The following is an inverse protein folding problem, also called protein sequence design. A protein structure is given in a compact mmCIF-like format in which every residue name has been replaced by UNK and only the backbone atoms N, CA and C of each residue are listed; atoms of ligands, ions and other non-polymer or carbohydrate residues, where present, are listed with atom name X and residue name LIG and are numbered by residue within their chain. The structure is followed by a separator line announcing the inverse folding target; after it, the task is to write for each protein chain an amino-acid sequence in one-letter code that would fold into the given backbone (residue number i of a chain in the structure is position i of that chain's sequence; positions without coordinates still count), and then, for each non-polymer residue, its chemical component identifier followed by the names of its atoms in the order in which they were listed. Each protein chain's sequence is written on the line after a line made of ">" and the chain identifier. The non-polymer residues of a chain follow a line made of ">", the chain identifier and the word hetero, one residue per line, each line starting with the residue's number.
data_IF_588913539499
#
_entry.id   IF_588913539499
#
_cell.length_a   1.000
_cell.length_b   1.000
_cell.length_c   1.000
_cell.angle_alpha   90.00
_cell.angle_beta   90.00
_cell.angle_gamma   90.00
#
_symmetry.space_group_name_H-M   'P 1'
#
loop_
_entity.id
_entity.type
_entity.pdbx_description
1 polymer ?
#
# COMPACT_ATOMS: atom_id res chain seq x y z
N UNK A 1 58.40 4.30 -42.06
CA UNK A 1 58.02 5.00 -41.05
C UNK A 1 56.94 3.91 -40.33
N UNK A 2 57.46 3.81 -39.38
CA UNK A 2 57.24 2.46 -38.65
C UNK A 2 56.76 3.12 -37.02
N UNK A 3 55.18 3.25 -36.70
CA UNK A 3 55.39 3.84 -35.16
C UNK A 3 55.31 2.68 -34.22
N UNK A 4 56.38 2.52 -33.25
CA UNK A 4 56.03 1.53 -32.29
C UNK A 4 54.69 1.67 -31.28
N UNK A 5 54.27 0.58 -31.19
CA UNK A 5 53.33 0.15 -30.00
C UNK A 5 53.69 -0.22 -28.98
N UNK A 6 53.46 0.63 -27.84
CA UNK A 6 53.52 0.70 -26.51
C UNK A 6 52.60 0.11 -25.41
N UNK A 7 52.89 -1.29 -25.33
CA UNK A 7 51.48 -2.04 -24.37
C UNK A 7 51.99 -1.32 -23.01
N UNK A 8 51.32 -1.11 -22.40
CA UNK A 8 50.93 -1.00 -20.52
C UNK A 8 50.53 -1.84 -19.73
N UNK A 9 51.32 -2.93 -18.97
CA UNK A 9 50.62 -3.83 -18.28
C UNK A 9 50.09 -2.94 -17.01
N UNK A 10 49.11 -4.22 -16.41
CA UNK A 10 48.29 -4.21 -15.71
C UNK A 10 49.06 -4.28 -13.92
N UNK A 11 48.61 -3.28 -13.14
CA UNK A 11 48.85 -3.63 -11.85
C UNK A 11 47.56 -3.74 -11.18
N UNK A 12 46.98 -4.84 -11.09
CA UNK A 12 45.78 -5.55 -10.09
C UNK A 12 45.91 -5.04 -8.18
N UNK A 13 45.33 -4.53 -7.81
CA UNK A 13 45.21 -4.06 -6.24
C UNK A 13 44.05 -4.43 -5.24
N UNK A 14 44.04 -5.61 -4.53
CA UNK A 14 42.79 -5.41 -3.81
C UNK A 14 43.30 -6.15 -2.50
N UNK A 15 42.81 -6.43 -1.26
CA UNK A 15 42.31 -5.10 -0.53
C UNK A 15 43.00 -5.50 0.69
N UNK A 16 43.30 -4.40 1.70
CA UNK A 16 43.64 -4.35 3.27
C UNK A 16 42.11 -4.98 3.75
N UNK A 17 42.38 -5.70 4.90
CA UNK A 17 41.85 -5.91 6.35
C UNK A 17 42.02 -4.74 6.98
N UNK A 18 41.24 -4.95 8.13
CA UNK A 18 40.72 -4.95 9.37
C UNK A 18 40.50 -3.58 10.81
N UNK A 19 40.22 -3.77 11.49
CA UNK A 19 39.26 -4.57 12.55
C UNK A 19 37.87 -4.24 13.08
N UNK A 20 37.15 -5.33 13.02
CA UNK A 20 35.94 -5.23 14.08
C UNK A 20 36.25 -4.73 15.35
N UNK A 21 34.86 -3.65 15.93
CA UNK A 21 34.95 -3.18 17.16
C UNK A 21 34.32 -3.77 17.70
N UNK A 22 34.31 -4.25 19.17
CA UNK A 22 33.47 -5.03 20.21
C UNK A 22 31.94 -3.99 20.20
N UNK A 23 31.54 -5.54 20.64
CA UNK A 23 30.26 -4.95 21.46
C UNK A 23 30.41 -4.74 22.80
N UNK A 24 29.53 -4.08 23.22
CA UNK A 24 29.56 -3.32 24.69
C UNK A 24 28.40 -4.12 25.30
N UNK A 25 28.37 -4.96 26.38
CA UNK A 25 27.27 -5.58 27.40
C UNK A 25 26.57 -5.38 27.71
N UNK A 26 25.62 -6.07 27.43
CA UNK A 26 23.81 -5.60 28.28
C UNK A 26 23.64 -5.56 29.25
N UNK A 27 23.15 -4.84 29.77
CA UNK A 27 22.87 -4.60 31.47
C UNK A 27 21.62 -5.15 31.73
N UNK A 28 21.45 -6.15 32.59
CA UNK A 28 20.46 -7.20 33.15
C UNK A 28 19.11 -6.05 33.63
N UNK A 29 17.91 -6.14 33.69
CA UNK A 29 17.19 -5.42 34.54
C UNK A 29 16.58 -6.32 35.44
N UNK A 30 16.83 -5.50 36.55
CA UNK A 30 16.48 -6.65 38.00
C UNK A 30 14.97 -6.90 37.71
N UNK A 31 14.69 -7.99 38.57
CA UNK A 31 13.37 -8.51 38.84
C UNK A 31 13.05 -7.95 40.10
N UNK A 32 12.44 -6.69 40.31
CA UNK A 32 11.24 -6.99 41.79
C UNK A 32 9.84 -7.42 41.52
N UNK A 33 9.64 -8.75 42.07
CA UNK A 33 8.26 -9.10 42.25
C UNK A 33 8.14 -8.57 43.40
N UNK A 34 6.52 -8.02 44.02
CA UNK A 34 5.76 -7.65 44.56
C UNK A 34 4.38 -8.51 44.66
N UNK A 35 4.15 -9.52 45.94
CA UNK A 35 3.23 -10.08 45.94
C UNK A 35 2.11 -9.69 47.53
N UNK A 36 1.21 -9.51 46.81
CA UNK A 36 -0.19 -9.55 48.20
C UNK A 36 -1.45 -9.31 47.64
N UNK A 37 -2.53 -10.25 47.67
CA UNK A 37 -3.15 -10.81 48.79
C UNK A 37 -4.43 -9.02 49.06
N UNK A 38 -5.39 -9.64 48.77
CA UNK A 38 -6.35 -10.20 49.52
C UNK A 38 -7.94 -10.00 49.02
N UNK A 39 -8.60 -11.24 49.50
CA UNK A 39 -9.59 -11.49 49.47
C UNK A 39 -10.60 -10.85 50.21
N UNK A 40 -11.79 -10.87 49.36
CA UNK A 40 -12.86 -9.78 49.51
C UNK A 40 -14.22 -10.52 48.85
N UNK A 41 -15.24 -11.14 49.78
CA UNK A 41 -16.65 -11.76 50.15
C UNK A 41 -17.52 -10.84 49.13
N UNK A 42 -18.38 -12.43 48.20
CA UNK A 42 -19.19 -12.31 46.93
C UNK A 42 -20.39 -11.72 47.78
N UNK A 43 -21.55 -10.74 47.71
CA UNK A 43 -22.68 -10.61 47.55
C UNK A 43 -23.24 -11.29 46.53
N UNK A 44 -24.37 -11.88 46.90
CA UNK A 44 -25.65 -12.72 45.74
C UNK A 44 -26.74 -11.34 45.37
N UNK A 45 -27.08 -10.82 44.72
CA UNK A 45 -28.04 -10.30 44.31
C UNK A 45 -28.65 -10.47 42.84
N UNK A 46 -30.36 -11.11 43.03
CA UNK A 46 -30.93 -11.41 42.02
C UNK A 46 -31.32 -10.19 40.90
N UNK A 47 -31.34 -10.61 40.01
CA UNK A 47 -32.55 -10.16 38.92
C UNK A 47 -31.96 -9.77 37.52
N UNK A 48 -32.82 -11.06 36.89
CA UNK A 48 -33.02 -11.28 35.57
C UNK A 48 -33.93 -10.49 34.75
N UNK A 49 -33.57 -9.43 34.01
CA UNK A 49 -33.98 -8.09 32.89
C UNK A 49 -33.67 -7.61 32.39
N UNK A 50 -33.75 -8.42 31.21
CA UNK A 50 -33.89 -7.34 29.51
C UNK A 50 -32.55 -6.14 29.45
N UNK A 51 -31.40 -6.87 28.83
CA UNK A 51 -30.59 -6.38 28.07
C UNK A 51 -31.11 -6.19 26.61
N UNK A 52 -31.39 -5.28 26.32
CA UNK A 52 -32.15 -5.28 24.52
C UNK A 52 -31.19 -5.87 24.02
N UNK A 53 -31.13 -6.74 23.21
CA UNK A 53 -29.89 -6.70 22.33
C UNK A 53 -30.21 -5.54 21.47
N UNK A 54 -28.82 -4.82 21.31
CA UNK A 54 -28.14 -3.83 20.93
C UNK A 54 -28.75 -4.21 18.83
N UNK A 55 -29.05 -3.70 18.04
CA UNK A 55 -29.76 -4.03 16.74
C UNK A 55 -28.20 -4.99 15.48
N UNK A 56 -28.28 -6.33 15.77
CA UNK A 56 -26.84 -6.92 15.09
C UNK A 56 -27.40 -5.97 13.43
N UNK A 57 -26.15 -5.80 13.34
CA UNK A 57 -25.69 -5.05 11.86
C UNK A 57 -26.43 -6.17 10.69
N UNK A 58 -27.20 -5.43 10.10
CA UNK A 58 -28.10 -5.80 8.89
C UNK A 58 -26.85 -6.49 7.52
N UNK A 59 -26.84 -7.94 8.16
CA UNK A 59 -26.17 -8.65 7.12
C UNK A 59 -26.38 -8.08 6.02
N UNK A 60 -25.72 -7.97 4.73
CA UNK A 60 -25.49 -7.20 3.66
C UNK A 60 -26.13 -8.38 2.31
N UNK A 61 -27.16 -8.15 1.64
CA UNK A 61 -27.73 -9.01 1.38
C UNK A 61 -26.33 -10.00 -0.35
N UNK A 62 -27.00 -11.00 -0.58
CA UNK A 62 -26.21 -11.73 -1.40
C UNK A 62 -26.12 -11.19 -2.67
N UNK A 63 -27.66 -10.35 -2.86
CA UNK A 63 -27.32 -9.40 -4.23
C UNK A 63 -25.77 -8.26 -3.76
N UNK A 64 -26.01 -7.69 -2.93
CA UNK A 64 -24.95 -6.67 -2.63
C UNK A 64 -23.76 -7.31 -2.95
N UNK A 65 -23.15 -8.34 -2.24
CA UNK A 65 -21.98 -8.86 -2.12
C UNK A 65 -21.75 -9.48 -3.90
N UNK A 66 -22.18 -9.94 -4.45
CA UNK A 66 -22.64 -10.06 -6.08
C UNK A 66 -22.36 -8.76 -6.88
N UNK A 67 -22.79 -7.90 -6.45
CA UNK A 67 -22.71 -6.33 -6.75
C UNK A 67 -20.90 -5.96 -6.50
N UNK A 68 -20.80 -5.85 -5.13
CA UNK A 68 -19.59 -5.68 -5.07
C UNK A 68 -18.31 -6.30 -5.98
N UNK A 69 -18.72 -7.84 -5.48
CA UNK A 69 -17.50 -8.08 -6.57
C UNK A 69 -17.35 -8.01 -7.88
N UNK A 70 -18.65 -8.14 -8.59
CA UNK A 70 -18.20 -7.17 -10.08
C UNK A 70 -17.31 -6.10 -10.06
N UNK A 71 -18.11 -4.99 -9.18
CA UNK A 71 -17.23 -3.95 -8.93
C UNK A 71 -15.37 -4.31 -8.88
N UNK A 72 -15.13 -5.20 -8.15
CA UNK A 72 -13.96 -5.51 -8.21
C UNK A 72 -12.86 -5.75 -9.31
N UNK A 73 -13.85 -6.82 -10.22
CA UNK A 73 -14.06 -7.23 -11.25
C UNK A 73 -13.49 -6.40 -12.52
N UNK A 74 -14.82 -5.37 -12.73
CA UNK A 74 -14.59 -4.11 -13.77
C UNK A 74 -13.61 -2.94 -12.97
N UNK A 75 -13.32 -2.94 -11.96
CA UNK A 75 -12.34 -2.13 -11.82
C UNK A 75 -10.53 -3.13 -12.25
N UNK A 76 -10.61 -4.34 -12.08
CA UNK A 76 -9.32 -4.84 -12.30
C UNK A 76 -8.90 -4.98 -14.28
N UNK A 77 -10.45 -5.28 -14.48
CA UNK A 77 -10.53 -4.95 -16.20
C UNK A 77 -10.06 -3.83 -16.64
N UNK A 78 -10.63 -2.33 -15.98
CA UNK A 78 -9.86 -1.04 -16.52
C UNK A 78 -8.73 -0.69 -16.44
N UNK A 79 -8.32 -1.18 -14.97
CA UNK A 79 -6.89 -1.32 -14.55
C UNK A 79 -5.65 -1.67 -15.23
N UNK A 80 -6.00 -3.03 -16.05
CA UNK A 80 -5.68 -3.93 -17.05
C UNK A 80 -5.61 -2.68 -18.34
N UNK A 81 -6.66 -2.59 -18.65
CA UNK A 81 -6.97 -2.32 -20.36
C UNK A 81 -6.07 -0.75 -20.67
N UNK A 82 -6.25 -0.37 -19.37
CA UNK A 82 -5.17 1.24 -18.84
C UNK A 82 -4.23 1.27 -19.06
N UNK A 83 -3.65 -0.25 -19.19
CA UNK A 83 -1.90 -0.54 -19.54
C UNK A 83 -1.14 -0.38 -18.07
N UNK A 84 -1.78 0.20 -17.16
CA UNK A 84 -1.00 -0.44 -15.37
C UNK A 84 -0.31 -1.55 -14.81
N UNK A 85 -1.21 -2.75 -15.41
CA UNK A 85 -0.97 -3.67 -14.69
C UNK A 85 -1.33 -4.62 -16.19
N UNK A 86 -1.11 -5.18 -17.07
CA UNK A 86 -1.07 -6.33 -18.03
C UNK A 86 -1.27 -7.74 -17.68
N UNK A 87 -2.72 -8.49 -17.76
CA UNK A 87 -2.60 -9.74 -17.38
C UNK A 87 -3.36 -9.85 -16.04
N UNK A 88 -2.03 -10.22 -14.94
CA UNK A 88 -2.53 -10.70 -13.66
C UNK A 88 -1.32 -9.84 -12.47
N UNK A 89 -0.70 -8.80 -12.87
CA UNK A 89 0.33 -8.57 -12.04
C UNK A 89 0.06 -7.96 -11.03
N UNK A 90 -0.92 -7.01 -11.35
CA UNK A 90 -1.96 -5.99 -9.99
C UNK A 90 -3.06 -7.23 -9.11
N UNK A 91 -3.55 -5.87 -8.56
CA UNK A 91 -4.77 -6.54 -7.33
C UNK A 91 -5.28 -5.22 -7.03
N UNK A 92 -6.54 -5.73 -6.50
CA UNK A 92 -7.62 -5.09 -6.36
C UNK A 92 -8.40 -5.29 -5.23
N UNK A 93 -8.89 -4.56 -4.36
CA UNK A 93 -9.51 -4.70 -3.14
C UNK A 93 -10.66 -3.75 -3.01
N UNK A 94 -12.15 -3.82 -2.28
CA UNK A 94 -12.68 -3.25 -2.16
C UNK A 94 -13.18 -3.31 -0.27
N UNK A 95 -13.21 -2.57 0.55
CA UNK A 95 -13.75 -2.46 2.08
C UNK A 95 -15.58 -3.31 2.40
N UNK A 96 -15.44 -4.42 2.92
CA UNK A 96 -16.90 -5.49 2.46
C UNK A 96 -16.98 -6.07 4.24
N UNK A 97 -17.80 -5.61 4.64
CA UNK A 97 -18.18 -6.02 6.11
C UNK A 97 -17.01 -6.18 7.05
N UNK A 98 -16.68 -6.69 8.03
CA UNK A 98 -15.51 -6.21 8.59
C UNK A 98 -13.77 -6.49 8.19
N UNK A 99 -13.80 -7.50 6.96
CA UNK A 99 -12.71 -7.77 6.16
C UNK A 99 -13.01 -6.61 4.97
N UNK A 100 -12.46 -7.37 3.33
CA UNK A 100 -12.24 -7.14 2.14
C UNK A 100 -12.57 -8.07 1.11
N UNK A 101 -12.95 -7.76 0.02
CA UNK A 101 -12.76 -8.28 -1.26
C UNK A 101 -12.25 -8.19 -1.87
N UNK A 102 -11.30 -9.47 -2.53
CA UNK A 102 -9.88 -9.15 -3.07
C UNK A 102 -10.02 -9.96 -4.23
N UNK A 103 -9.16 -9.55 -5.25
CA UNK A 103 -8.87 -10.12 -6.42
C UNK A 103 -8.14 -11.55 -6.22
N UNK A 104 -8.47 -12.52 -6.76
CA UNK A 104 -7.49 -14.09 -6.38
C UNK A 104 -6.11 -13.88 -7.12
N UNK A 105 -5.30 -14.86 -6.30
CA UNK A 105 -4.12 -14.96 -6.50
C UNK A 105 -3.84 -16.08 -8.65
N UNK A 106 -3.44 -15.43 -9.45
CA UNK A 106 -2.89 -16.20 -10.92
C UNK A 106 -3.52 -15.72 -11.70
N UNK A 107 -4.74 -15.65 -11.38
CA UNK A 107 -5.96 -15.59 -12.55
C UNK A 107 -5.98 -14.37 -13.68
N UNK A 108 -5.94 -14.40 -14.85
CA UNK A 108 -6.71 -13.57 -15.98
C UNK A 108 -7.67 -12.45 -15.44
N UNK A 109 -7.31 -11.34 -14.99
CA UNK A 109 -8.83 -10.77 -14.63
C UNK A 109 -9.74 -10.81 -15.60
N UNK A 110 -10.06 -11.11 -17.11
CA UNK A 110 -11.10 -11.43 -18.66
C UNK A 110 -11.82 -12.69 -18.25
N UNK A 111 -10.73 -13.56 -17.09
CA UNK A 111 -11.51 -15.19 -16.71
C UNK A 111 -12.68 -14.84 -15.47
N UNK A 112 -12.42 -13.61 -14.57
CA UNK A 112 -12.94 -13.59 -13.25
C UNK A 112 -14.40 -13.78 -13.36
N UNK A 113 -14.79 -14.43 -12.10
CA UNK A 113 -16.15 -14.58 -12.01
C UNK A 113 -16.57 -13.78 -10.00
N UNK A 114 -17.89 -13.08 -10.36
CA UNK A 114 -17.89 -12.89 -9.06
C UNK A 114 -17.50 -13.93 -8.19
N UNK A 115 -17.73 -15.25 -8.13
CA UNK A 115 -17.61 -16.29 -7.07
C UNK A 115 -15.82 -16.27 -6.82
N UNK A 116 -14.72 -16.42 -7.73
CA UNK A 116 -13.54 -16.00 -7.45
C UNK A 116 -12.92 -15.10 -6.65
N UNK A 117 -13.45 -13.93 -6.62
CA UNK A 117 -13.46 -12.90 -5.99
C UNK A 117 -12.84 -13.76 -4.71
N UNK A 118 -11.82 -13.61 -4.00
CA UNK A 118 -11.56 -13.80 -2.45
C UNK A 118 -12.22 -12.71 -1.37
N UNK A 119 -13.25 -13.23 -0.17
CA UNK A 119 -13.35 -12.52 0.70
C UNK A 119 -11.82 -12.92 1.91
N UNK A 120 -11.62 -11.90 2.14
CA UNK A 120 -10.13 -11.79 3.63
C UNK A 120 -11.13 -10.90 4.83
N UNK A 121 -11.05 -11.65 5.85
CA UNK A 121 -11.53 -11.18 7.27
C UNK A 121 -10.41 -10.07 7.68
N UNK A 122 -10.79 -8.78 8.83
CA UNK A 122 -10.32 -8.00 9.54
C UNK A 122 -9.21 -8.96 10.28
N UNK A 123 -9.31 -10.42 10.20
CA UNK A 123 -7.90 -11.09 11.20
C UNK A 123 -7.03 -11.91 10.40
N UNK A 124 -7.44 -11.31 9.09
CA UNK A 124 -6.82 -12.08 8.00
C UNK A 124 -7.14 -13.55 7.18
N UNK A 125 -7.93 -14.10 8.06
CA UNK A 125 -8.71 -15.53 8.15
C UNK A 125 -9.35 -15.25 6.90
N UNK A 126 -9.22 -16.20 5.83
CA UNK A 126 -10.29 -16.72 4.36
C UNK A 126 -10.07 -18.38 4.54
N UNK A 127 -11.69 -18.68 3.43
CA UNK A 127 -12.25 -19.66 3.15
C UNK A 127 -10.98 -20.30 2.33
N UNK A 128 -10.54 -21.64 2.66
CA UNK A 128 -9.91 -22.74 2.06
C UNK A 128 -10.51 -23.58 0.96
N UNK A 129 -11.97 -23.18 1.14
CA UNK A 129 -13.08 -23.55 0.00
C UNK A 129 -13.55 -22.61 -1.07
N UNK A 130 -12.47 -21.74 -0.84
CA UNK A 130 -12.65 -20.72 -2.16
C UNK A 130 -11.25 -20.39 -2.59
N UNK A 131 -11.52 -19.76 -3.72
CA UNK A 131 -9.98 -18.91 -4.05
C UNK A 131 -9.16 -18.32 -3.40
N UNK A 132 -7.79 -19.00 -3.50
CA UNK A 132 -6.66 -17.83 -3.02
C UNK A 132 -6.66 -16.69 -2.96
N UNK A 133 -6.80 -15.97 -1.76
CA UNK A 133 -6.26 -14.73 -2.22
C UNK A 133 -5.38 -13.59 -3.11
N UNK A 134 -5.16 -12.92 -3.07
CA UNK A 134 -3.90 -12.19 -4.26
C UNK A 134 -3.06 -12.71 -3.18
N UNK A 135 -1.57 -13.12 -3.61
CA UNK A 135 -0.26 -13.17 -2.68
C UNK A 135 -0.02 -12.40 -1.24
N UNK A 136 -0.64 -10.91 -2.00
CA UNK A 136 -0.06 -9.65 -1.47
C UNK A 136 -1.18 -9.18 -0.89
N UNK A 137 -2.66 -9.54 -0.61
CA UNK A 137 -3.81 -9.47 0.55
C UNK A 137 -3.66 -8.64 1.46
N UNK A 138 -2.22 -8.93 2.36
CA UNK A 138 -1.64 -8.45 3.36
C UNK A 138 -1.39 -7.25 3.82
N UNK A 139 -1.26 -6.58 2.75
CA UNK A 139 -0.82 -4.50 2.65
C UNK A 139 -2.00 -4.22 2.19
N UNK A 140 -3.12 -4.90 1.24
CA UNK A 140 -4.17 -4.21 1.53
C UNK A 140 -5.07 -4.08 2.15
N UNK A 141 -4.90 -5.30 3.35
CA UNK A 141 -5.41 -5.10 5.08
C UNK A 141 -4.53 -4.21 6.00
N UNK A 142 -3.46 -3.88 5.79
CA UNK A 142 -2.34 -3.10 6.27
C UNK A 142 -3.28 -1.67 5.95
N UNK A 143 -3.57 -1.77 5.14
CA UNK A 143 -3.99 -0.13 4.04
C UNK A 143 -5.41 0.05 4.85
N UNK A 144 -6.26 -0.76 5.07
CA UNK A 144 -6.94 -0.60 5.42
C UNK A 144 -7.54 -0.23 7.28
N UNK A 145 -6.64 -1.29 8.04
CA UNK A 145 -6.45 -1.09 9.59
C UNK A 145 -6.07 0.65 9.48
N UNK A 146 -4.77 1.03 8.80
CA UNK A 146 -3.88 2.21 8.59
C UNK A 146 -5.16 3.16 8.84
N UNK A 147 -5.89 3.07 7.80
CA UNK A 147 -7.34 4.29 7.70
C UNK A 147 -8.34 3.66 7.15
N UNK A 148 -8.67 4.30 7.90
CA UNK A 148 -10.10 3.60 8.39
C UNK A 148 -11.31 4.42 7.52
N UNK A 149 -11.12 5.66 6.98
CA UNK A 149 -11.62 6.19 5.90
C UNK A 149 -11.79 5.66 4.77
N UNK A 150 -10.86 4.80 4.32
CA UNK A 150 -10.75 4.20 2.98
C UNK A 150 -11.53 3.18 2.55
N UNK A 151 -12.13 3.12 1.20
CA UNK A 151 -13.04 1.93 0.72
C UNK A 151 -12.46 0.98 0.02
N UNK A 152 -11.18 1.26 -0.60
CA UNK A 152 -10.92 0.71 -1.82
C UNK A 152 -9.26 0.81 -1.99
N UNK A 153 -8.66 -0.31 -2.56
CA UNK A 153 -6.62 -0.05 -2.92
C UNK A 153 -6.88 -1.00 -4.12
N UNK A 154 -6.14 -0.28 -4.85
CA UNK A 154 -5.30 -0.91 -6.05
C UNK A 154 -3.97 -0.53 -5.89
N UNK A 155 -3.67 -1.86 -6.38
CA UNK A 155 -2.11 -1.90 -6.89
C UNK A 155 -2.04 -2.45 -7.86
N UNK A 156 -0.56 -1.71 -8.80
CA UNK A 156 0.01 -1.65 -10.13
C UNK A 156 1.21 -2.33 -10.04
N UNK A 157 1.59 -2.72 -11.49
CA UNK A 157 3.19 -2.63 -11.60
C UNK A 157 3.21 -1.98 -13.09
N UNK A 158 2.75 -0.73 -13.21
CA UNK A 158 2.52 0.45 -13.80
C UNK A 158 3.90 0.74 -13.99
N UNK A 159 4.17 1.22 -15.66
CA UNK A 159 5.36 0.95 -16.21
C UNK A 159 6.37 2.54 -15.48
N UNK A 160 5.89 3.79 -15.55
CA UNK A 160 6.82 4.31 -15.18
C UNK A 160 6.73 4.67 -13.61
N UNK A 161 6.03 4.32 -12.63
CA UNK A 161 5.72 4.20 -11.50
C UNK A 161 7.01 3.05 -11.08
N UNK A 162 6.92 2.10 -11.46
CA UNK A 162 7.65 1.07 -11.22
C UNK A 162 9.11 1.43 -11.65
N UNK A 163 9.45 2.19 -13.53
CA UNK A 163 10.97 2.54 -13.18
C UNK A 163 11.37 3.29 -12.34
N UNK A 164 10.57 4.25 -11.74
CA UNK A 164 11.21 5.35 -10.46
C UNK A 164 11.63 4.29 -9.20
N UNK A 165 10.51 3.23 -9.08
CA UNK A 165 10.50 2.56 -8.04
C UNK A 165 11.95 1.46 -8.00
N UNK A 166 12.31 1.12 -8.98
CA UNK A 166 13.45 0.69 -9.56
C UNK A 166 14.76 1.62 -9.51
N UNK A 167 14.12 2.39 -9.60
CA UNK A 167 15.95 3.64 -9.71
C UNK A 167 15.65 4.38 -7.58
N UNK A 168 14.59 3.58 -7.05
CA UNK A 168 14.66 3.95 -5.59
C UNK A 168 14.20 5.66 -5.43
N UNK A 169 13.87 6.35 -6.46
CA UNK A 169 13.73 7.61 -6.32
C UNK A 169 12.02 8.21 -5.55
N UNK A 170 11.91 8.89 -4.59
CA UNK A 170 10.87 9.64 -4.44
C UNK A 170 10.31 10.60 -5.54
N UNK A 171 8.65 10.76 -5.47
CA UNK A 171 8.73 11.65 -6.56
C UNK A 171 8.08 13.00 -5.66
N UNK A 172 8.67 14.21 -6.17
CA UNK A 172 8.87 15.22 -5.03
C UNK A 172 7.51 16.37 -5.55
N UNK A 173 7.27 17.44 -5.21
CA UNK A 173 5.82 18.37 -5.61
C UNK A 173 6.85 19.11 -6.77
N UNK A 174 7.40 18.27 -8.02
CA UNK A 174 7.24 18.91 -9.51
C UNK A 174 6.59 19.47 -10.14
N UNK A 175 5.42 18.43 -9.55
CA UNK A 175 4.02 19.11 -10.30
C UNK A 175 2.45 19.41 -8.91
N UNK A 176 1.91 20.21 -9.28
CA UNK A 176 1.01 20.48 -8.12
C UNK A 176 0.43 19.36 -7.31
N UNK A 177 0.09 18.74 -8.68
CA UNK A 177 -1.00 17.41 -8.68
C UNK A 177 -0.98 16.41 -8.02
N UNK A 178 0.85 16.64 -7.44
CA UNK A 178 1.16 15.55 -5.97
C UNK A 178 0.51 15.48 -5.03
N UNK A 179 -0.14 16.81 -4.92
CA UNK A 179 -1.83 16.78 -3.63
C UNK A 179 -2.38 15.80 -3.70
N UNK A 180 -2.81 15.27 -5.05
CA UNK A 180 -3.84 14.07 -5.30
C UNK A 180 -3.20 12.94 -4.01
N UNK A 181 -2.28 12.82 -3.83
CA UNK A 181 -1.43 11.39 -3.32
C UNK A 181 -1.88 11.84 -1.22
N UNK A 182 -2.46 13.13 -1.08
CA UNK A 182 -2.36 13.47 -0.18
C UNK A 182 -1.52 14.29 0.83
N UNK A 183 -0.40 14.61 0.06
CA UNK A 183 0.59 15.28 0.64
C UNK A 183 1.15 16.11 -0.14
N UNK A 184 3.18 16.58 -0.16
CA UNK A 184 3.91 17.55 -0.60
C UNK A 184 5.01 16.23 -2.03
N UNK A 185 4.30 15.03 -1.52
CA UNK A 185 5.32 13.82 -2.47
C UNK A 185 4.40 12.86 -2.44
N UNK A 186 4.81 11.70 -3.49
CA UNK A 186 4.71 9.90 -3.44
C UNK A 186 5.97 9.49 -2.81
N UNK A 187 5.94 9.36 -1.60
CA UNK A 187 7.06 8.72 -1.45
C UNK A 187 7.35 6.83 -1.76
N UNK A 188 8.28 6.61 -1.70
CA UNK A 188 8.97 5.14 -1.55
C UNK A 188 9.35 4.49 -0.77
N UNK A 189 8.48 3.27 -0.21
CA UNK A 189 8.71 2.48 0.89
C UNK A 189 10.00 1.47 0.55
N UNK A 190 11.02 0.97 1.61
CA UNK A 190 11.77 -0.20 1.77
C UNK A 190 11.57 -1.12 1.00
N UNK A 191 12.62 -2.05 0.38
CA UNK A 191 11.72 -3.05 -0.30
C UNK A 191 12.06 -4.08 0.33
N UNK A 192 10.91 -4.75 0.77
CA UNK A 192 10.87 -6.30 1.52
C UNK A 192 9.97 -7.47 0.75
N UNK A 193 10.52 -8.24 0.61
CA UNK A 193 10.12 -9.48 -0.15
C UNK A 193 8.56 -9.78 -0.31
N UNK A 194 7.45 -9.97 -1.79
CA UNK A 194 6.39 -9.53 -1.89
C UNK A 194 5.17 -10.36 -1.04
N UNK A 195 4.06 -10.12 -0.36
CA UNK A 195 3.08 -10.83 0.27
C UNK A 195 3.79 -11.33 1.68
N UNK A 196 4.41 -10.47 2.52
CA UNK A 196 4.91 -10.11 3.89
C UNK A 196 4.48 -9.79 4.46
N UNK A 197 4.52 -10.02 5.74
CA UNK A 197 3.86 -8.96 6.52
C UNK A 197 5.19 -7.65 6.85
N UNK A 198 6.20 -7.65 6.69
CA UNK A 198 7.30 -6.66 6.42
C UNK A 198 6.94 -5.69 5.75
N UNK A 199 6.50 -6.47 4.22
CA UNK A 199 5.79 -5.27 3.47
C UNK A 199 4.60 -4.98 3.88
N UNK A 200 3.62 -5.43 4.02
CA UNK A 200 2.46 -4.89 4.69
C UNK A 200 3.05 -3.89 5.48
N UNK A 201 3.69 -4.07 6.73
CA UNK A 201 4.17 -3.24 7.45
C UNK A 201 4.40 -1.64 6.74
N UNK A 202 5.55 -1.42 6.05
CA UNK A 202 5.96 -0.31 5.31
C UNK A 202 4.84 0.51 4.45
N UNK A 203 3.54 -0.71 3.96
CA UNK A 203 2.51 -0.06 3.21
C UNK A 203 1.82 0.68 4.50
N UNK A 204 1.92 0.21 5.51
CA UNK A 204 0.60 0.39 6.30
C UNK A 204 0.73 2.00 6.92
N UNK A 205 2.27 2.05 7.35
CA UNK A 205 3.18 3.22 7.99
C UNK A 205 3.26 4.23 6.51
N UNK A 206 3.12 3.86 5.49
CA UNK A 206 2.94 4.95 4.11
C UNK A 206 1.70 5.76 4.07
N UNK A 207 0.76 4.44 3.88
CA UNK A 207 -0.32 4.84 4.11
C UNK A 207 -1.25 5.62 4.78
N UNK A 208 -0.53 5.52 6.09
CA UNK A 208 -1.32 6.66 6.86
C UNK A 208 -1.18 7.98 6.51
N UNK A 209 -0.68 8.18 5.90
CA UNK A 209 0.18 9.90 5.79
C UNK A 209 -0.30 10.14 3.90
N UNK A 210 -0.35 9.46 3.37
CA UNK A 210 -1.04 9.64 2.14
C UNK A 210 -1.45 8.31 1.98
N UNK A 211 -2.06 8.92 0.12
CA UNK A 211 -2.92 7.83 -0.84
C UNK A 211 -2.62 7.01 -1.75
N UNK A 212 -1.02 7.10 -2.03
CA UNK A 212 -0.56 6.50 -2.84
C UNK A 212 1.10 6.65 -2.42
N UNK A 213 1.59 5.06 -2.95
CA UNK A 213 3.06 5.11 -2.43
C UNK A 213 3.57 4.09 -3.76
N UNK A 214 4.87 4.21 -3.99
CA UNK A 214 5.92 3.82 -4.42
C UNK A 214 6.70 2.68 -3.55
N UNK A 215 6.98 1.44 -4.25
CA UNK A 215 7.56 0.50 -3.49
C UNK A 215 8.94 -0.05 -4.30
N UNK A 216 10.69 -0.03 -3.72
CA UNK A 216 11.38 -0.16 -4.27
C UNK A 216 11.30 -1.12 -4.88
N UNK A 217 11.66 -0.82 -5.79
CA UNK A 217 12.04 -2.68 -6.97
C UNK A 217 10.98 -3.65 -7.36
N UNK A 218 9.02 -3.15 -7.23
CA UNK A 218 8.14 -3.23 -6.92
C UNK A 218 7.26 -2.81 -7.83
N UNK A 219 6.71 -1.73 -7.25
CA UNK A 219 5.10 -1.02 -8.02
C UNK A 219 5.31 -0.05 -7.09
N UNK A 220 3.95 0.42 -7.64
CA UNK A 220 2.63 1.59 -6.91
C UNK A 220 1.59 0.28 -5.95
N UNK A 221 1.12 1.85 -5.14
CA UNK A 221 -0.35 1.36 -4.39
C UNK A 221 -1.21 2.93 -4.35
N UNK A 222 -2.23 2.35 -4.21
CA UNK A 222 -2.87 3.72 -4.21
C UNK A 222 -4.55 3.19 -3.72
N UNK A 223 -4.39 4.09 -2.69
CA UNK A 223 -6.37 4.17 -2.03
C UNK A 223 -7.00 5.03 -2.21
N UNK A 224 -8.03 4.77 -1.78
CA UNK A 224 -9.40 5.75 -2.00
C UNK A 224 -10.94 5.25 -1.70
N UNK A 225 -11.67 6.74 -1.68
CA UNK A 225 -13.40 6.11 -0.89
C UNK A 225 -13.94 5.00 -1.23
N UNK A 226 -13.57 5.00 -2.65
CA UNK A 226 -14.58 3.56 -3.35
C UNK A 226 -13.54 3.48 -4.58
N UNK A 227 -13.70 1.92 -5.33
CA UNK A 227 -12.85 1.46 -6.10
C UNK A 227 -12.58 2.53 -7.86
N UNK A 228 -13.48 3.45 -7.60
CA UNK A 228 -12.90 4.41 -8.96
C UNK A 228 -12.10 5.30 -8.52
N UNK A 229 -11.83 6.23 -6.93
CA UNK A 229 -11.36 7.12 -7.03
C UNK A 229 -9.86 6.64 -7.03
N UNK A 230 -9.57 5.50 -6.36
CA UNK A 230 -8.31 4.16 -6.40
C UNK A 230 -7.55 4.36 -7.52
N UNK A 231 -8.80 3.42 -8.60
CA UNK A 231 -8.16 3.73 -9.85
C UNK A 231 -7.42 5.22 -10.04
N UNK A 232 -8.36 5.85 -10.28
CA UNK A 232 -7.83 7.04 -10.82
C UNK A 232 -6.74 7.62 -10.02
N UNK A 233 -6.74 7.65 -9.09
CA UNK A 233 -5.49 7.90 -7.93
C UNK A 233 -4.44 7.28 -8.88
N UNK A 234 -4.32 5.85 -9.39
CA UNK A 234 -3.52 5.16 -9.50
C UNK A 234 -2.86 5.38 -10.92
N UNK A 235 -4.00 5.77 -12.21
CA UNK A 235 -3.81 6.38 -13.09
C UNK A 235 -2.81 7.65 -13.31
N UNK A 236 -3.03 8.57 -12.42
CA UNK A 236 -2.65 9.88 -11.82
C UNK A 236 -1.24 9.52 -11.41
N UNK A 237 -0.73 8.67 -10.56
CA UNK A 237 0.16 8.48 -10.17
C UNK A 237 1.19 8.03 -11.31
N UNK A 238 0.62 6.80 -12.17
CA UNK A 238 1.42 6.80 -13.23
C UNK A 238 1.73 7.44 -14.38
N UNK A 239 0.86 8.90 -14.69
CA UNK A 239 1.58 9.75 -15.31
C UNK A 239 2.20 10.81 -14.82
N UNK A 240 2.01 11.47 -13.43
CA UNK A 240 3.08 11.77 -12.67
C UNK A 240 4.62 11.22 -12.53
N UNK A 241 4.33 9.87 -12.81
CA UNK A 241 5.50 8.76 -12.65
C UNK A 241 6.41 9.31 -13.96
N UNK A 242 5.82 9.29 -14.95
CA UNK A 242 6.23 9.48 -16.44
C UNK A 242 6.74 10.91 -16.50
N UNK A 243 5.89 11.89 -15.97
CA UNK A 243 6.25 13.09 -16.25
C UNK A 243 7.71 13.32 -15.66
N UNK A 244 7.75 12.84 -14.23
CA UNK A 244 9.09 12.90 -13.42
C UNK A 244 10.09 12.41 -13.78
N UNK A 245 10.02 10.95 -14.62
CA UNK A 245 10.89 10.90 -15.34
C UNK A 245 11.61 11.31 -16.36
N UNK A 246 10.35 12.09 -17.05
CA UNK A 246 10.93 12.52 -18.40
C UNK A 246 11.51 14.29 -18.07
N UNK A 247 11.34 14.80 -17.21
CA UNK A 247 12.01 16.11 -16.31
C UNK A 247 13.43 15.69 -16.07
N UNK A 248 13.33 14.51 -15.47
CA UNK A 248 15.01 14.00 -14.93
C UNK A 248 15.52 13.75 -15.91
N UNK A 249 15.25 13.47 -17.68
CA UNK A 249 15.81 13.45 -18.62
C UNK A 249 16.44 14.77 -18.74
N UNK A 250 15.70 15.87 -19.05
CA UNK A 250 16.07 17.35 -19.39
C UNK A 250 16.92 18.22 -18.27
N UNK A 251 16.88 17.42 -17.09
CA UNK A 251 17.90 17.76 -16.09
C UNK A 251 17.38 17.62 -14.43
N UNK A 252 17.98 18.93 -13.74
CA UNK A 252 17.53 18.80 -12.23
C UNK A 252 15.80 19.79 -12.10
N UNK A 253 14.69 19.06 -11.63
CA UNK A 253 13.75 19.59 -11.77
C UNK A 253 13.20 20.70 -10.26
N UNK A 254 12.31 21.64 -11.03
CA UNK A 254 11.79 22.51 -10.03
C UNK A 254 11.05 21.99 -9.21
N UNK A 255 10.93 22.23 -8.20
CA UNK A 255 10.14 21.45 -7.06
C UNK A 255 9.23 22.79 -6.46
N UNK A 256 8.18 22.85 -5.95
CA UNK A 256 6.98 23.64 -5.48
C UNK A 256 7.67 24.11 -4.07
N UNK A 257 7.58 24.63 -3.19
CA UNK A 257 8.03 24.91 -1.84
C UNK A 257 7.13 24.62 -1.07
N UNK A 258 6.92 24.90 0.20
CA UNK A 258 5.94 24.38 1.09
C UNK A 258 4.63 25.21 1.30
N UNK A 259 4.70 26.62 0.79
CA UNK A 259 4.02 27.43 1.10
C UNK A 259 3.21 27.30 -0.25
N UNK A 260 3.95 26.87 -1.71
CA UNK A 260 3.08 26.74 -2.48
C UNK A 260 2.27 25.47 -2.48
N UNK A 261 2.78 24.00 -1.78
CA UNK A 261 2.11 23.02 -1.42
C UNK A 261 1.03 23.34 -0.82
N UNK A 262 1.47 24.13 0.60
CA UNK A 262 0.30 24.11 1.55
C UNK A 262 -1.21 25.03 0.74
N UNK A 263 -1.28 26.10 -0.18
CA UNK A 263 -2.54 26.77 -0.83
C UNK A 263 -2.80 25.83 -1.77
N UNK A 264 -1.73 24.53 -2.55
CA UNK A 264 -2.49 23.55 -3.41
C UNK A 264 -3.21 22.46 -2.42
N UNK A 265 -3.02 22.39 -1.34
CA UNK A 265 -3.77 21.26 -0.57
C UNK A 265 -4.96 22.07 -0.17
N UNK A 266 -4.28 23.43 0.11
CA UNK A 266 -6.26 24.20 0.86
C UNK A 266 -6.97 24.23 -0.43
N UNK A 267 -7.03 24.17 -1.59
CA UNK A 267 -7.87 24.41 -3.18
C UNK A 267 -7.92 23.17 -3.33
N UNK A 268 -7.70 22.26 -2.78
CA UNK A 268 -8.17 21.05 -3.50
C UNK A 268 -8.71 20.05 -2.44
N UNK A 269 -9.40 20.66 -1.51
CA UNK A 269 -10.12 20.39 0.23
C UNK A 269 -11.71 21.07 -0.43
N UNK A 270 -11.60 22.40 -1.67
CA UNK A 270 -13.11 22.66 -2.00
C UNK A 270 -12.86 22.26 -3.62
N UNK A 271 -12.14 21.50 -4.36
CA UNK A 271 -11.41 21.11 -5.73
C UNK A 271 -13.12 19.64 -6.10
N UNK A 272 -13.21 19.76 -7.41
CA UNK A 272 -14.06 18.77 -7.89
C UNK A 272 -15.76 19.17 -7.64
N UNK A 273 -16.54 18.59 -8.39
CA UNK A 273 -17.95 19.11 -8.80
C UNK A 273 -19.01 18.73 -7.06
N UNK A 274 -18.60 18.17 -6.48
CA UNK A 274 -19.16 17.74 -4.98
C UNK A 274 -18.47 18.38 -3.57
N UNK A 275 -17.60 19.16 -3.99
CA UNK A 275 -17.07 19.96 -3.00
C UNK A 275 -17.53 20.77 -2.35
N UNK A 276 -18.17 20.94 -0.95
CA UNK A 276 -18.95 21.49 -0.23
C UNK A 276 -17.98 22.95 0.34
#
# INVERSE_FOLDING_TARGET
>A
MAVKQTTNRTTTRKPAATPASRRAPVRKADKTAVAAENAGTAPRTKSAAALRKAPRPRTASKAAETAARKAVIATALKMSRSGLSPGRSGNVSCRWKTGMLITPTGMAYEQLKPSDIAFVDADGSFSKKARKPSSEWRFHLAAYHARPDIGAVVHTHSLHATVLACANKTIPAFHYMIAVAGGVDIPIIPYAPFGTEELAGHVGNGLARRSALLMANHGQIAVGKNLAAALELAEEVEVLSEQFYKVLTLGKPRILDADAMADVLERFKGYGQNAQ
#
